data_IF_398297199472
#
_entry.id   IF_398297199472
#
_cell.length_a   1.000
_cell.length_b   1.000
_cell.length_c   1.000
_cell.angle_alpha   90.00
_cell.angle_beta   90.00
_cell.angle_gamma   90.00
#
_symmetry.space_group_name_H-M   'P 1'
#
loop_
_entity.id
_entity.type
_entity.pdbx_description
1 polymer ?
#
# COMPACT_ATOMS: atom_id res chain seq x y z
N UNK A 1 -40.98 0.21 28.28
CA UNK A 1 -40.48 -0.34 27.78
C UNK A 1 -39.59 -1.02 28.73
N UNK A 2 -39.04 -2.66 28.97
CA UNK A 2 -38.60 -3.51 29.99
C UNK A 2 -37.32 -3.29 29.80
N UNK A 3 -36.40 -1.96 30.83
CA UNK A 3 -34.98 -1.86 30.97
C UNK A 3 -33.95 -2.66 30.90
N UNK A 4 -33.22 -2.77 29.50
CA UNK A 4 -32.27 -3.64 29.53
C UNK A 4 -30.76 -3.30 30.18
N UNK A 5 -30.69 -2.84 31.24
CA UNK A 5 -29.63 -2.47 31.87
C UNK A 5 -29.60 -1.03 32.71
N UNK A 6 -28.76 -1.03 33.72
CA UNK A 6 -28.80 0.43 34.49
C UNK A 6 -27.50 1.29 34.37
N UNK A 7 -27.69 1.99 34.38
CA UNK A 7 -26.39 2.90 34.41
C UNK A 7 -26.15 3.74 35.75
N UNK A 8 -24.66 3.76 36.15
CA UNK A 8 -24.14 4.27 37.41
C UNK A 8 -23.64 5.51 37.23
N UNK A 9 -24.38 6.80 37.63
CA UNK A 9 -23.81 8.03 36.94
C UNK A 9 -22.79 8.35 38.35
N UNK A 10 -22.18 7.46 39.35
CA UNK A 10 -21.13 8.16 40.36
C UNK A 10 -19.84 7.35 39.78
N UNK A 11 -20.36 6.59 38.58
CA UNK A 11 -18.99 6.01 38.28
C UNK A 11 -18.28 7.20 37.53
N UNK A 12 -16.65 6.63 37.59
CA UNK A 12 -15.82 7.92 36.25
C UNK A 12 -16.32 7.54 34.58
N UNK A 13 -16.34 6.55 34.67
CA UNK A 13 -17.13 6.09 33.21
C UNK A 13 -17.87 6.87 32.42
N UNK A 14 -17.80 7.90 31.65
CA UNK A 14 -18.53 8.68 30.81
C UNK A 14 -20.42 7.96 30.71
N UNK A 15 -20.85 8.44 30.68
CA UNK A 15 -22.46 8.16 30.71
C UNK A 15 -23.00 7.55 29.09
N UNK A 16 -22.06 8.21 27.94
CA UNK A 16 -22.33 7.37 26.85
C UNK A 16 -21.75 6.18 26.58
N UNK A 17 -20.23 6.18 27.42
CA UNK A 17 -19.78 4.57 26.80
C UNK A 17 -20.40 4.08 27.90
N UNK A 18 -20.99 3.85 28.89
CA UNK A 18 -21.60 2.88 29.95
C UNK A 18 -23.04 2.43 29.00
N UNK A 19 -23.50 3.37 28.00
CA UNK A 19 -25.29 2.88 27.21
C UNK A 19 -24.28 1.92 26.69
N UNK A 20 -23.40 2.67 25.93
CA UNK A 20 -22.48 2.08 24.42
C UNK A 20 -22.33 0.78 25.01
N UNK A 21 -21.77 0.18 25.96
CA UNK A 21 -21.57 -1.12 26.93
C UNK A 21 -23.15 -1.80 26.93
N UNK A 22 -23.83 -1.44 27.41
CA UNK A 22 -24.85 -1.66 28.08
C UNK A 22 -25.65 -2.12 26.76
N UNK A 23 -25.96 -1.87 25.61
CA UNK A 23 -26.31 -2.11 24.52
C UNK A 23 -25.65 -3.29 23.18
N UNK A 24 -24.35 -2.97 23.91
CA UNK A 24 -23.72 -3.94 23.47
C UNK A 24 -23.75 -5.01 23.83
N UNK A 25 -23.66 -5.47 25.22
CA UNK A 25 -24.06 -6.76 26.32
C UNK A 25 -25.34 -7.46 25.86
N UNK A 26 -26.68 -6.16 25.61
CA UNK A 26 -27.78 -6.85 25.06
C UNK A 26 -28.03 -7.33 23.65
N UNK A 27 -27.32 -6.73 22.85
CA UNK A 27 -27.06 -7.46 21.37
C UNK A 27 -25.96 -8.81 21.52
N UNK A 28 -25.04 -9.00 22.68
CA UNK A 28 -24.57 -10.21 22.51
C UNK A 28 -25.02 -11.04 23.24
N UNK A 29 -25.31 -10.94 23.96
CA UNK A 29 -26.50 -11.78 24.82
C UNK A 29 -28.00 -12.04 24.25
N UNK A 30 -28.07 -11.40 22.91
CA UNK A 30 -29.83 -11.77 22.51
C UNK A 30 -30.71 -11.22 22.81
N UNK A 31 -30.48 -10.30 24.05
CA UNK A 31 -31.68 -9.74 24.42
C UNK A 31 -31.75 -8.66 23.56
N UNK A 32 -31.71 -8.36 22.69
CA UNK A 32 -31.77 -7.31 21.70
C UNK A 32 -31.06 -8.32 20.35
N UNK A 33 -32.58 -8.70 19.48
CA UNK A 33 -32.19 -9.29 18.50
C UNK A 33 -31.76 -8.74 17.29
N UNK A 34 -31.33 -9.65 16.34
CA UNK A 34 -31.05 -9.07 15.08
C UNK A 34 -32.42 -8.64 14.14
N UNK A 35 -32.66 -7.46 13.67
CA UNK A 35 -33.45 -6.47 12.34
C UNK A 35 -34.30 -6.34 13.87
N UNK A 36 -34.60 -6.32 14.92
CA UNK A 36 -35.34 -5.05 16.20
C UNK A 36 -34.82 -4.13 15.66
N UNK A 37 -35.98 -3.12 15.56
CA UNK A 37 -36.09 -1.56 16.33
C UNK A 37 -35.27 -1.19 17.04
N UNK A 38 -33.74 -0.80 16.87
CA UNK A 38 -33.13 -0.39 18.16
C UNK A 38 -33.54 1.64 18.92
N UNK A 39 -33.59 1.54 19.53
CA UNK A 39 -34.25 2.93 20.70
C UNK A 39 -33.85 4.23 19.93
N UNK A 40 -34.71 4.75 19.45
CA UNK A 40 -34.11 6.87 18.68
C UNK A 40 -33.79 7.28 20.06
N UNK A 41 -32.97 7.95 19.66
CA UNK A 41 -32.41 8.75 20.38
C UNK A 41 -32.86 9.67 21.24
N UNK A 42 -34.88 9.53 21.40
CA UNK A 42 -35.59 10.85 22.29
C UNK A 42 -36.11 9.26 23.44
N UNK A 43 -36.18 8.07 22.76
CA UNK A 43 -36.29 6.80 23.97
C UNK A 43 -34.82 7.29 24.81
N UNK A 44 -34.21 6.58 24.33
CA UNK A 44 -32.89 6.38 25.21
C UNK A 44 -32.34 7.61 26.33
N UNK A 45 -33.01 8.96 25.21
CA UNK A 45 -33.61 10.04 26.45
C UNK A 45 -34.05 9.79 27.72
N UNK A 46 -35.42 9.47 27.21
CA UNK A 46 -36.20 9.12 28.90
C UNK A 46 -35.82 8.37 29.22
N UNK A 47 -35.37 6.79 28.85
CA UNK A 47 -34.88 5.94 29.42
C UNK A 47 -33.59 5.91 30.52
N UNK A 48 -32.70 6.70 30.24
CA UNK A 48 -31.46 6.71 30.75
C UNK A 48 -31.68 8.82 31.69
N UNK A 49 -32.01 9.25 31.48
CA UNK A 49 -32.42 10.27 31.71
C UNK A 49 -31.22 11.55 31.22
N UNK A 50 -30.90 11.26 29.99
CA UNK A 50 -29.31 11.91 29.32
C UNK A 50 -29.62 13.08 28.20
N UNK A 51 -28.93 13.47 28.15
CA UNK A 51 -28.87 14.66 26.62
C UNK A 51 -29.12 14.40 25.37
N UNK A 52 -29.92 14.77 24.53
CA UNK A 52 -30.03 14.81 23.21
C UNK A 52 -28.55 14.18 22.45
N UNK A 53 -27.51 15.14 23.03
CA UNK A 53 -26.11 15.29 22.31
C UNK A 53 -25.48 13.42 23.05
N UNK A 54 -25.55 13.37 23.93
CA UNK A 54 -25.43 12.02 24.42
C UNK A 54 -26.25 10.37 23.68
N UNK A 55 -27.46 10.68 23.69
CA UNK A 55 -27.68 9.62 22.79
C UNK A 55 -27.81 10.06 21.42
N UNK A 56 -27.67 10.80 21.13
CA UNK A 56 -27.06 10.86 19.52
C UNK A 56 -25.65 10.07 19.16
N UNK A 57 -24.52 10.39 20.09
CA UNK A 57 -23.25 9.84 20.44
C UNK A 57 -23.26 8.42 20.47
N UNK A 58 -24.47 7.99 21.47
CA UNK A 58 -24.29 7.03 21.29
C UNK A 58 -25.24 6.08 19.75
N UNK A 59 -25.96 6.09 19.51
CA UNK A 59 -26.54 5.88 17.68
C UNK A 59 -25.38 5.83 17.02
N UNK A 60 -24.38 6.88 16.98
CA UNK A 60 -23.40 7.68 16.36
C UNK A 60 -22.28 6.34 16.47
N UNK A 61 -21.84 6.01 17.62
CA UNK A 61 -20.94 5.23 17.83
C UNK A 61 -21.31 3.55 17.50
N UNK A 62 -22.18 3.23 17.89
CA UNK A 62 -22.90 1.67 17.66
C UNK A 62 -22.81 1.62 16.40
N UNK A 63 -23.61 2.58 15.86
CA UNK A 63 -23.39 2.49 13.85
C UNK A 63 -22.28 2.32 12.83
N UNK A 64 -21.37 3.34 13.94
CA UNK A 64 -19.58 3.09 13.49
C UNK A 64 -18.99 1.73 13.98
N UNK A 65 -19.61 1.23 14.70
CA UNK A 65 -19.05 -0.62 15.15
C UNK A 65 -19.92 -1.17 14.43
N UNK A 66 -20.62 -0.97 14.03
CA UNK A 66 -21.58 -1.86 12.41
C UNK A 66 -22.82 -2.71 13.50
N UNK A 67 -22.98 -2.18 14.73
CA UNK A 67 -24.04 -3.31 15.74
C UNK A 67 -24.97 -2.64 15.44
N UNK A 68 -25.45 -1.27 14.76
CA UNK A 68 -26.86 -0.70 14.41
C UNK A 68 -26.64 -0.08 13.32
N UNK A 69 -27.87 -0.13 11.90
CA UNK A 69 -28.35 0.35 10.62
C UNK A 69 -28.66 1.22 10.76
N UNK A 70 -28.63 2.48 10.41
CA UNK A 70 -30.31 3.53 9.89
C UNK A 70 -30.84 2.86 8.36
N UNK A 71 -32.16 3.07 8.89
CA UNK A 71 -33.03 3.21 7.46
C UNK A 71 -33.78 4.34 7.33
N UNK A 72 -33.73 5.32 6.06
CA UNK A 72 -33.63 6.76 6.02
C UNK A 72 -35.40 6.08 6.36
N UNK A 73 -36.35 7.59 7.11
CA UNK A 73 -37.52 7.45 7.53
C UNK A 73 -38.17 6.06 7.98
N UNK A 74 -37.52 5.17 8.56
CA UNK A 74 -37.90 3.82 9.37
C UNK A 74 -36.89 3.54 10.40
N UNK A 75 -35.52 4.19 11.14
CA UNK A 75 -35.22 4.50 12.07
C UNK A 75 -33.66 3.14 12.00
N UNK A 76 -33.47 3.20 13.86
CA UNK A 76 -32.38 2.26 13.49
C UNK A 76 -32.57 0.93 13.57
N UNK A 77 -31.77 0.19 13.28
CA UNK A 77 -32.35 -1.08 13.40
C UNK A 77 -30.90 -1.85 14.02
N UNK A 78 -30.96 -3.12 14.76
CA UNK A 78 -29.87 -4.11 15.27
C UNK A 78 -29.42 -4.77 14.27
N UNK A 79 -28.42 -5.07 13.89
CA UNK A 79 -27.92 -6.19 12.91
C UNK A 79 -27.92 -7.21 13.54
N UNK A 80 -28.30 -8.16 12.67
CA UNK A 80 -27.98 -9.37 12.57
C UNK A 80 -26.46 -10.14 13.40
N UNK A 81 -26.43 -10.53 14.55
CA UNK A 81 -25.13 -11.36 14.80
C UNK A 81 -24.88 -12.43 13.42
N UNK A 82 -25.39 -13.12 13.01
CA UNK A 82 -25.41 -13.95 11.97
C UNK A 82 -24.91 -12.73 10.80
N UNK A 83 -25.09 -11.96 10.42
CA UNK A 83 -24.62 -10.66 9.25
C UNK A 83 -23.14 -10.22 9.90
N UNK A 84 -22.98 -10.50 11.25
CA UNK A 84 -21.54 -10.09 11.99
C UNK A 84 -20.72 -10.58 11.56
N UNK A 85 -21.16 -12.06 11.85
CA UNK A 85 -20.25 -13.19 11.40
C UNK A 85 -19.13 -12.38 9.96
N UNK A 86 -18.07 -13.04 10.40
CA UNK A 86 -16.94 -13.19 9.50
C UNK A 86 -17.57 -13.81 8.37
N UNK A 87 -17.94 -13.97 7.00
CA UNK A 87 -17.88 -14.55 5.88
C UNK A 87 -17.55 -15.67 5.57
N UNK A 88 -16.09 -15.04 5.27
CA UNK A 88 -14.57 -15.92 5.31
C UNK A 88 -13.22 -15.29 5.62
N UNK A 89 -12.62 -16.01 5.78
CA UNK A 89 -11.39 -15.14 5.91
C UNK A 89 -9.75 -15.30 4.32
N UNK A 90 -9.50 -14.41 4.63
CA UNK A 90 -8.34 -13.71 3.40
C UNK A 90 -7.41 -13.87 3.83
N UNK A 91 -6.26 -14.07 3.83
CA UNK A 91 -5.17 -14.62 3.71
C UNK A 91 -3.98 -13.73 3.37
N UNK A 92 -3.52 -12.79 3.59
CA UNK A 92 -2.23 -12.04 2.62
C UNK A 92 -1.00 -12.44 3.50
N UNK A 93 -0.31 -12.50 2.35
CA UNK A 93 1.34 -12.77 2.83
C UNK A 93 2.37 -12.35 2.01
N UNK A 94 2.97 -11.47 3.40
CA UNK A 94 4.40 -10.81 2.35
C UNK A 94 5.48 -12.27 2.02
N UNK A 95 5.86 -11.85 1.01
CA UNK A 95 6.80 -13.34 0.88
C UNK A 95 8.17 -12.87 0.84
N UNK A 96 7.99 -11.79 0.33
CA UNK A 96 9.59 -10.59 0.35
C UNK A 96 10.14 -10.48 1.79
N UNK A 97 9.59 -10.33 3.33
CA UNK A 97 10.52 -10.47 4.14
C UNK A 97 11.24 -8.96 4.55
N UNK A 98 10.70 -8.18 3.70
CA UNK A 98 11.08 -7.07 3.84
C UNK A 98 9.73 -6.08 4.39
N UNK A 99 9.63 -5.39 5.74
CA UNK A 99 9.07 -4.23 5.95
C UNK A 99 9.20 -3.46 5.37
N UNK A 100 8.42 -2.96 4.29
CA UNK A 100 8.41 -1.95 2.76
C UNK A 100 7.15 -1.40 3.02
N UNK A 101 6.90 0.24 3.09
CA UNK A 101 6.10 1.69 2.91
C UNK A 101 5.27 0.82 2.05
N UNK A 102 5.19 0.54 0.79
CA UNK A 102 4.65 -0.04 0.41
C UNK A 102 3.42 -0.78 0.26
N UNK A 103 4.36 -2.28 1.67
CA UNK A 103 3.54 -3.62 1.46
C UNK A 103 2.65 -3.30 2.89
N UNK A 104 3.21 -2.40 3.72
CA UNK A 104 2.19 -1.63 4.56
C UNK A 104 1.17 -0.89 4.23
N UNK A 105 1.04 -0.04 3.23
CA UNK A 105 0.05 0.61 2.76
C UNK A 105 -0.83 -0.19 2.02
N UNK A 106 -0.37 -1.43 1.24
CA UNK A 106 -1.26 -2.23 0.09
C UNK A 106 -2.06 -3.46 1.40
N UNK A 107 -1.60 -3.91 2.34
CA UNK A 107 -1.83 -4.42 3.35
C UNK A 107 -2.88 -3.73 3.94
N UNK A 108 -3.15 -2.46 4.04
CA UNK A 108 -3.90 -1.48 5.46
C UNK A 108 -5.30 -1.71 4.40
N UNK A 109 -4.86 -0.98 3.31
CA UNK A 109 -6.30 -0.88 2.33
C UNK A 109 -6.62 -2.31 2.02
N UNK A 110 -5.95 -3.05 1.45
CA UNK A 110 -6.90 -4.81 1.51
C UNK A 110 -7.49 -5.10 2.90
N UNK A 111 -6.70 -4.50 3.59
CA UNK A 111 -7.25 -5.03 5.53
C UNK A 111 -8.58 -4.25 5.27
N UNK A 112 -8.53 -2.84 5.28
CA UNK A 112 -10.05 -1.72 5.25
C UNK A 112 -10.86 -2.16 4.47
N UNK A 113 -10.97 -2.53 3.34
CA UNK A 113 -11.86 -2.76 2.24
C UNK A 113 -12.27 -4.50 2.18
N UNK A 114 -11.67 -5.48 2.88
CA UNK A 114 -12.19 -6.87 2.87
C UNK A 114 -13.29 -6.61 4.27
N UNK A 115 -12.33 -6.07 5.29
CA UNK A 115 -13.19 -6.08 6.66
C UNK A 115 -14.67 -5.32 6.76
N UNK A 116 -14.96 -4.56 5.20
CA UNK A 116 -15.58 -3.76 5.23
C UNK A 116 -16.77 -4.41 4.51
N UNK A 117 -16.36 -5.41 3.95
CA UNK A 117 -17.06 -6.34 2.73
C UNK A 117 -17.57 -7.54 3.60
N UNK A 118 -17.09 -7.72 4.80
CA UNK A 118 -17.47 -8.85 5.77
C UNK A 118 -16.69 -10.17 5.49
N UNK A 119 -15.11 -9.88 5.32
CA UNK A 119 -14.11 -10.84 5.17
C UNK A 119 -13.68 -10.17 6.22
N UNK A 120 -13.06 -11.86 6.64
CA UNK A 120 -11.70 -11.93 7.82
C UNK A 120 -10.87 -11.55 7.27
N UNK A 121 -9.73 -9.98 7.56
CA UNK A 121 -8.25 -10.53 6.81
C UNK A 121 -7.20 -10.71 8.44
N UNK A 122 -6.70 -11.61 7.36
CA UNK A 122 -5.46 -11.93 8.45
C UNK A 122 -3.97 -11.96 7.59
N UNK A 123 -2.64 -11.34 7.83
CA UNK A 123 -1.32 -11.27 7.40
C UNK A 123 -0.30 -11.99 8.44
N UNK A 124 0.63 -12.25 7.12
CA UNK A 124 2.08 -12.86 7.46
C UNK A 124 2.90 -12.31 6.85
N UNK A 125 4.05 -11.92 7.53
CA UNK A 125 5.23 -11.33 6.71
C UNK A 125 6.08 -12.33 7.20
N UNK A 126 6.89 -13.41 6.06
CA UNK A 126 7.69 -14.22 6.23
C UNK A 126 8.88 -14.00 6.25
N UNK A 127 9.88 -14.47 7.12
CA UNK A 127 11.45 -14.10 6.94
C UNK A 127 11.94 -13.37 5.65
N UNK A 128 12.80 -12.58 5.62
CA UNK A 128 13.43 -11.98 4.35
C UNK A 128 14.00 -13.29 3.76
N UNK A 129 14.02 -13.12 2.89
CA UNK A 129 14.76 -13.88 1.50
C UNK A 129 16.06 -14.14 1.59
N UNK A 130 17.13 -13.04 2.16
CA UNK A 130 18.40 -12.87 2.20
C UNK A 130 17.98 -13.56 3.31
N UNK A 131 17.75 -14.63 4.87
CA UNK A 131 18.16 -14.56 5.61
C UNK A 131 17.99 -16.66 5.92
N UNK A 132 17.51 -16.83 4.57
CA UNK A 132 17.76 -18.44 4.40
C UNK A 132 16.08 -18.84 4.37
N UNK A 133 15.53 -20.09 3.83
CA UNK A 133 14.91 -20.48 3.64
C UNK A 133 13.42 -20.02 4.18
N UNK A 134 12.32 -19.90 3.13
CA UNK A 134 11.41 -19.75 3.74
C UNK A 134 10.70 -20.30 4.81
N UNK A 135 9.96 -19.71 5.74
CA UNK A 135 9.77 -20.44 7.39
C UNK A 135 8.09 -20.74 7.11
N UNK A 136 8.02 -22.07 6.06
CA UNK A 136 6.86 -22.78 5.95
C UNK A 136 5.87 -23.28 6.71
N UNK A 137 6.65 -23.02 7.79
CA UNK A 137 5.67 -23.95 8.98
C UNK A 137 5.20 -22.71 9.64
N UNK A 138 5.71 -21.81 10.00
CA UNK A 138 4.48 -20.59 10.36
C UNK A 138 3.39 -20.68 8.99
N UNK A 139 3.70 -20.42 7.76
CA UNK A 139 2.64 -20.13 6.48
C UNK A 139 1.94 -21.57 6.94
N UNK A 140 2.38 -22.71 6.63
CA UNK A 140 1.70 -23.95 7.09
C UNK A 140 0.40 -23.68 8.11
N UNK A 141 0.81 -22.74 9.62
CA UNK A 141 -0.03 -22.82 10.25
C UNK A 141 -1.21 -21.83 9.75
N UNK A 142 -0.76 -20.86 9.31
CA UNK A 142 -1.67 -19.84 8.81
C UNK A 142 -2.50 -20.54 8.41
N UNK A 143 -2.02 -21.07 7.05
CA UNK A 143 -3.34 -22.12 6.24
C UNK A 143 -4.12 -23.08 6.66
N UNK A 144 -3.77 -24.02 7.77
CA UNK A 144 -4.69 -24.68 8.74
C UNK A 144 -5.83 -24.18 9.17
N UNK A 145 -6.04 -22.66 9.15
CA UNK A 145 -6.88 -21.80 9.10
C UNK A 145 -8.00 -22.55 8.07
N UNK A 146 -7.59 -22.80 6.92
CA UNK A 146 -8.36 -22.70 5.50
C UNK A 146 -8.55 -21.49 5.17
N UNK A 147 -8.36 -20.33 4.69
CA UNK A 147 -8.86 -18.99 4.20
C UNK A 147 -8.77 -19.79 3.22
N UNK A 148 -10.04 -18.45 2.22
CA UNK A 148 -11.09 -19.10 1.50
C UNK A 148 -9.73 -18.57 0.00
N UNK A 149 -9.12 -17.63 0.32
CA UNK A 149 -8.20 -16.77 -0.75
C UNK A 149 -7.27 -16.54 0.31
N UNK A 150 -5.76 -16.74 -0.30
CA UNK A 150 -4.22 -16.09 -0.10
C UNK A 150 -4.18 -14.97 -1.06
N UNK A 151 -3.70 -13.79 -0.44
CA UNK A 151 -2.88 -12.43 -1.40
C UNK A 151 -1.71 -12.82 -1.48
N UNK A 152 -0.84 -13.13 -2.01
CA UNK A 152 0.56 -13.38 -2.47
C UNK A 152 1.59 -12.23 -2.57
N UNK A 153 2.15 -11.55 -2.07
CA UNK A 153 3.39 -10.27 -2.34
C UNK A 153 4.76 -10.75 -2.32
N UNK A 154 5.25 -10.82 -3.47
CA UNK A 154 6.85 -11.02 -3.57
C UNK A 154 6.57 -12.70 -3.78
N UNK A 155 5.75 -13.07 -4.27
CA UNK A 155 5.53 -14.91 -4.07
C UNK A 155 6.70 -15.64 -4.28
N UNK A 156 7.19 -16.54 -3.47
CA UNK A 156 8.48 -17.27 -3.55
C UNK A 156 7.57 -18.33 -4.12
N UNK A 157 8.66 -19.43 -4.98
CA UNK A 157 8.36 -20.68 -5.37
C UNK A 157 7.50 -21.54 -4.21
N UNK A 158 8.54 -21.47 -3.17
CA UNK A 158 8.11 -22.37 -2.16
C UNK A 158 6.98 -21.95 -1.38
N UNK A 159 6.87 -20.55 -1.43
CA UNK A 159 5.32 -20.25 -0.68
C UNK A 159 4.29 -20.61 -1.66
N UNK A 160 3.87 -20.63 -3.10
CA UNK A 160 3.08 -20.83 -3.59
C UNK A 160 2.90 -22.28 -3.66
N UNK A 161 4.43 -23.15 -3.41
CA UNK A 161 3.75 -24.32 -3.39
C UNK A 161 3.23 -25.14 -2.45
N UNK A 162 3.48 -24.22 -0.97
CA UNK A 162 2.60 -24.84 0.76
C UNK A 162 1.27 -24.34 0.59
N UNK A 163 0.91 -23.22 -0.55
CA UNK A 163 0.01 -22.41 -0.30
C UNK A 163 -1.15 -23.82 -1.46
N UNK A 164 -0.58 -24.03 -2.36
CA UNK A 164 -1.15 -25.28 -3.36
C UNK A 164 -0.99 -26.55 -2.46
N UNK A 165 -0.89 -27.18 -1.86
CA UNK A 165 -0.57 -28.14 -1.29
C UNK A 165 -1.57 -27.90 0.13
N UNK A 166 -1.95 -26.87 0.53
CA UNK A 166 -3.23 -26.48 0.94
C UNK A 166 -4.69 -26.33 0.55
N UNK A 167 -4.25 -26.13 -0.41
CA UNK A 167 -5.39 -26.47 -1.76
C UNK A 167 -6.34 -24.93 -1.88
N UNK A 168 -5.41 -24.03 -0.99
CA UNK A 168 -6.24 -22.80 -0.92
C UNK A 168 -6.18 -22.04 -2.43
N UNK A 169 -6.98 -21.68 -2.75
CA UNK A 169 -6.94 -20.17 -4.00
C UNK A 169 -5.57 -19.09 -3.91
N UNK A 170 -5.37 -18.58 -4.67
CA UNK A 170 -4.84 -17.43 -4.37
C UNK A 170 -4.24 -16.61 -6.00
N UNK A 171 -4.23 -15.28 -5.26
CA UNK A 171 -4.02 -14.05 -6.28
C UNK A 171 -2.15 -13.86 -6.02
N UNK A 172 -1.35 -13.46 -7.14
CA UNK A 172 0.05 -13.16 -7.15
C UNK A 172 0.40 -11.91 -7.37
N UNK A 173 0.48 -10.85 -6.08
CA UNK A 173 1.26 -9.38 -7.00
C UNK A 173 2.69 -9.17 -7.18
N UNK A 174 2.90 -9.51 -8.24
CA UNK A 174 4.33 -9.36 -9.10
C UNK A 174 4.33 -7.88 -9.35
N UNK A 175 5.29 -7.49 -8.44
CA UNK A 175 5.79 -6.08 -9.18
C UNK A 175 7.05 -6.60 -9.84
N UNK A 176 7.65 -7.56 -9.90
CA UNK A 176 9.01 -7.57 -11.02
C UNK A 176 8.80 -7.47 -12.27
N UNK A 177 10.39 -7.11 -13.02
CA UNK A 177 10.27 -6.40 -14.02
C UNK A 177 10.21 -7.59 -15.10
N UNK A 178 10.17 -9.06 -14.73
CA UNK A 178 10.03 -10.06 -15.74
C UNK A 178 9.11 -10.84 -14.86
N UNK A 179 7.60 -11.01 -15.05
CA UNK A 179 7.15 -11.68 -14.26
C UNK A 179 7.23 -13.27 -14.56
N UNK A 180 7.64 -13.74 -13.19
CA UNK A 180 7.87 -15.75 -13.26
C UNK A 180 6.96 -16.12 -13.89
N UNK A 181 7.65 -16.92 -14.94
CA UNK A 181 6.52 -17.52 -15.58
C UNK A 181 5.54 -19.08 -15.04
N UNK A 182 4.59 -18.24 -13.68
CA UNK A 182 4.63 -19.55 -12.76
C UNK A 182 3.55 -20.66 -13.87
N UNK A 183 3.62 -21.94 -13.45
CA UNK A 183 2.94 -23.15 -13.87
C UNK A 183 1.73 -22.67 -14.27
N UNK A 184 0.73 -22.80 -14.59
CA UNK A 184 -0.43 -22.83 -14.86
C UNK A 184 -0.95 -23.37 -14.07
N UNK A 185 -1.88 -22.94 -12.83
CA UNK A 185 -1.91 -23.90 -11.77
C UNK A 185 -3.78 -23.11 -11.41
N UNK A 186 -4.49 -24.13 -11.13
CA UNK A 186 -6.54 -24.14 -11.17
C UNK A 186 -6.42 -23.97 -9.66
N UNK A 187 -5.59 -23.18 -8.83
CA UNK A 187 -5.95 -22.42 -7.62
C UNK A 187 -5.39 -21.12 -7.98
N UNK A 188 -4.60 -20.76 -8.56
CA UNK A 188 -4.24 -19.66 -8.92
C UNK A 188 -5.71 -18.39 -9.39
N UNK A 189 -5.99 -17.73 -8.95
CA UNK A 189 -7.05 -16.86 -9.21
C UNK A 189 -6.88 -15.63 -9.92
N UNK A 190 -5.85 -15.46 -9.97
CA UNK A 190 -5.58 -13.77 -10.85
C UNK A 190 -3.55 -13.60 -10.73
N UNK A 191 -2.95 -12.58 -11.83
CA UNK A 191 -1.97 -12.07 -11.55
C UNK A 191 -2.38 -10.48 -11.16
N UNK A 192 -2.12 -10.05 -10.07
CA UNK A 192 -1.14 -8.49 -10.12
C UNK A 192 -0.13 -8.24 -10.85
N UNK A 193 0.15 -7.58 -11.84
CA UNK A 193 1.41 -6.88 -12.40
C UNK A 193 2.06 -5.67 -12.19
N UNK A 194 2.96 -5.06 -12.40
CA UNK A 194 3.32 -3.70 -12.32
C UNK A 194 3.64 -3.60 -13.48
N UNK A 195 2.74 -2.20 -14.37
CA UNK A 195 3.41 -2.00 -15.32
C UNK A 195 4.06 -0.80 -15.99
N UNK A 196 5.64 -0.55 -15.45
CA UNK A 196 6.33 0.39 -15.63
C UNK A 196 6.56 1.41 -16.93
N UNK A 197 5.73 0.65 -17.89
CA UNK A 197 5.69 0.88 -19.56
C UNK A 197 5.83 2.31 -19.45
N UNK A 198 4.44 3.48 -19.26
CA UNK A 198 3.75 4.34 -19.82
C UNK A 198 4.79 5.78 -18.91
N UNK A 199 5.03 5.17 -17.78
CA UNK A 199 5.83 6.28 -16.63
C UNK A 199 7.15 6.16 -17.32
N UNK A 200 7.65 5.03 -17.64
CA UNK A 200 9.50 5.02 -17.99
C UNK A 200 9.30 5.89 -19.46
N UNK A 201 8.26 5.13 -20.19
CA UNK A 201 8.24 5.90 -21.66
C UNK A 201 7.97 7.74 -21.52
N UNK A 202 7.38 8.23 -20.28
CA UNK A 202 7.31 9.78 -20.29
C UNK A 202 8.45 10.49 -19.78
N UNK A 203 9.02 9.57 -18.94
CA UNK A 203 10.13 9.82 -18.59
C UNK A 203 11.19 10.31 -19.58
N UNK A 204 11.57 9.07 -20.19
CA UNK A 204 12.41 9.07 -21.60
C UNK A 204 12.18 10.00 -22.66
N UNK A 205 10.91 10.20 -22.57
CA UNK A 205 10.50 11.61 -23.78
C UNK A 205 10.89 12.75 -22.70
N UNK A 206 10.72 12.98 -21.92
CA UNK A 206 11.12 14.15 -20.96
C UNK A 206 12.47 14.39 -21.01
N UNK A 207 13.26 13.15 -21.03
CA UNK A 207 14.97 13.26 -21.01
C UNK A 207 15.05 13.70 -22.48
N UNK A 208 15.28 12.99 -23.42
CA UNK A 208 14.93 13.77 -25.02
C UNK A 208 14.37 15.40 -25.39
N UNK A 209 13.58 15.60 -24.81
CA UNK A 209 13.36 17.09 -24.85
C UNK A 209 13.72 17.87 -24.22
N UNK A 210 14.66 17.74 -22.97
CA UNK A 210 15.41 17.88 -21.84
C UNK A 210 16.65 18.41 -23.16
N UNK A 211 17.13 17.50 -23.48
CA UNK A 211 18.69 17.47 -24.49
C UNK A 211 19.71 16.35 -23.19
N UNK A 212 18.77 15.47 -22.53
CA UNK A 212 19.83 14.59 -21.70
C UNK A 212 20.64 13.94 -22.71
N UNK A 213 21.53 13.68 -22.28
CA UNK A 213 22.56 12.62 -23.11
C UNK A 213 22.95 11.57 -22.30
N UNK A 214 23.23 11.75 -20.97
CA UNK A 214 23.76 10.60 -20.20
C UNK A 214 22.77 10.51 -18.53
N UNK A 215 22.74 9.11 -18.41
CA UNK A 215 21.84 8.98 -17.50
C UNK A 215 22.42 7.70 -17.20
N UNK A 216 22.78 8.33 -15.46
CA UNK A 216 22.69 6.57 -14.67
C UNK A 216 22.02 6.54 -13.43
N UNK A 217 21.49 5.03 -14.04
CA UNK A 217 20.56 4.56 -13.24
C UNK A 217 20.96 3.74 -12.07
N UNK A 218 20.70 4.21 -10.90
CA UNK A 218 21.28 3.90 -9.32
C UNK A 218 20.30 2.49 -8.63
N UNK A 219 20.32 1.49 -8.44
CA UNK A 219 19.15 0.88 -8.30
C UNK A 219 20.05 -0.46 -8.12
N UNK A 220 18.67 -2.01 -7.30
CA UNK A 220 19.32 -3.41 -7.11
C UNK A 220 19.75 -4.40 -8.32
N UNK A 221 20.64 -5.40 -7.99
CA UNK A 221 20.95 -6.41 -9.12
C UNK A 221 19.60 -6.67 -9.76
N UNK A 222 18.20 -6.95 -9.38
CA UNK A 222 17.03 -7.17 -9.93
C UNK A 222 16.36 -6.57 -10.56
N UNK A 223 17.04 -5.30 -10.92
CA UNK A 223 16.14 -4.26 -12.38
C UNK A 223 14.88 -4.36 -12.19
N UNK A 224 14.58 -3.47 -10.62
CA UNK A 224 13.18 -3.15 -11.14
C UNK A 224 13.07 -1.91 -11.91
N UNK A 225 11.75 -1.19 -12.29
CA UNK A 225 11.74 -0.12 -13.10
C UNK A 225 13.04 0.48 -13.62
N UNK A 226 13.71 -0.36 -14.23
CA UNK A 226 14.75 -0.25 -14.64
C UNK A 226 14.30 0.71 -16.17
N UNK A 227 14.75 1.74 -16.81
CA UNK A 227 14.91 2.72 -17.43
C UNK A 227 15.69 2.95 -19.03
N UNK A 228 17.18 2.05 -18.54
CA UNK A 228 18.02 2.07 -19.40
C UNK A 228 17.85 1.57 -20.58
N UNK A 229 16.78 0.49 -20.70
CA UNK A 229 16.64 0.16 -22.31
C UNK A 229 15.93 0.78 -23.26
N UNK A 230 14.96 1.66 -22.55
CA UNK A 230 14.09 2.39 -23.56
C UNK A 230 14.86 4.16 -23.66
N UNK A 231 15.39 4.45 -22.39
CA UNK A 231 16.53 5.40 -22.86
C UNK A 231 17.95 5.09 -23.80
N UNK A 232 18.27 3.86 -24.21
CA UNK A 232 19.01 3.41 -25.21
C UNK A 232 18.28 3.43 -25.99
N UNK A 233 16.98 3.18 -26.64
CA UNK A 233 16.46 2.94 -27.85
C UNK A 233 15.72 4.91 -28.12
N UNK A 234 15.67 5.63 -27.03
CA UNK A 234 15.72 7.45 -27.37
C UNK A 234 17.37 7.90 -27.67
N UNK A 235 18.22 7.44 -28.05
CA UNK A 235 19.31 8.31 -28.22
C UNK A 235 20.26 8.22 -26.90
N UNK A 236 19.96 8.07 -25.41
CA UNK A 236 20.51 8.67 -24.72
C UNK A 236 21.21 7.26 -23.73
N UNK A 237 22.88 7.66 -23.96
CA UNK A 237 23.47 7.38 -23.09
C UNK A 237 22.90 7.00 -21.48
N UNK A 238 22.85 5.20 -21.43
CA UNK A 238 22.15 4.99 -19.88
C UNK A 238 22.99 3.53 -19.46
N UNK A 239 23.67 3.62 -18.14
CA UNK A 239 24.63 2.63 -17.64
C UNK A 239 23.45 2.63 -16.24
N UNK A 240 24.30 0.99 -15.49
CA UNK A 240 23.57 1.15 -14.58
C UNK A 240 24.59 0.97 -13.24
N UNK A 241 24.58 1.33 -11.84
CA UNK A 241 25.40 1.14 -11.41
C UNK A 241 24.37 0.20 -10.20
N UNK A 242 24.84 -0.97 -10.22
CA UNK A 242 23.94 -2.39 -9.06
C UNK A 242 24.35 -1.74 -7.96
N UNK A 243 23.85 -1.60 -7.03
CA UNK A 243 23.69 -1.83 -5.75
C UNK A 243 23.28 -3.41 -5.05
N UNK A 244 24.47 -4.17 -4.57
CA UNK A 244 24.45 -5.48 -4.00
C UNK A 244 23.45 -5.67 -2.75
N UNK A 245 22.41 -6.36 -3.26
CA UNK A 245 21.30 -6.38 -1.53
C UNK A 245 22.29 -7.25 -0.70
N UNK A 246 22.06 -7.07 0.44
CA UNK A 246 22.59 -7.76 1.95
C UNK A 246 21.50 -8.20 2.54
N UNK A 247 21.28 -9.33 3.34
CA UNK A 247 20.36 -9.39 4.21
C UNK A 247 20.00 -8.26 5.44
N UNK A 248 21.28 -7.07 5.55
CA UNK A 248 21.17 -6.42 6.80
C UNK A 248 19.50 -5.32 6.10
N UNK A 249 19.71 -5.40 4.47
CA UNK A 249 18.57 -4.81 3.75
C UNK A 249 16.84 -4.72 4.44
N UNK A 250 16.92 -5.73 5.17
CA UNK A 250 15.24 -5.72 5.97
C UNK A 250 15.36 -4.75 7.00
N UNK A 251 16.24 -3.80 7.52
CA UNK A 251 16.38 -2.35 7.71
C UNK A 251 16.61 -1.14 6.85
N UNK A 252 15.42 -0.45 6.60
CA UNK A 252 15.83 0.57 5.81
C UNK A 252 16.74 2.01 5.90
N UNK A 253 17.36 1.95 7.00
CA UNK A 253 18.60 2.62 7.25
C UNK A 253 19.57 1.54 6.72
N UNK A 254 19.45 0.64 6.31
CA UNK A 254 20.96 -0.05 5.55
C UNK A 254 20.79 0.34 4.40
N UNK A 255 19.40 0.53 3.51
CA UNK A 255 19.53 0.68 2.47
C UNK A 255 19.63 2.39 1.88
N UNK A 256 19.39 3.18 2.93
CA UNK A 256 19.85 4.40 2.64
C UNK A 256 21.43 4.49 3.04
N UNK A 257 21.94 3.81 3.75
CA UNK A 257 23.74 3.73 3.54
C UNK A 257 23.80 3.29 2.42
N UNK A 258 23.51 2.40 1.93
CA UNK A 258 23.89 1.82 0.46
C UNK A 258 23.44 2.81 -0.40
N UNK A 259 22.48 4.02 -0.74
CA UNK A 259 22.53 4.85 -1.39
C UNK A 259 23.62 6.34 -1.27
N UNK A 260 24.03 6.39 0.04
CA UNK A 260 24.58 7.19 0.47
C UNK A 260 26.05 6.62 0.00
N UNK A 261 26.42 5.41 0.04
CA UNK A 261 27.77 5.22 -0.64
C UNK A 261 28.08 4.87 -1.65
N UNK A 262 26.69 4.70 -2.66
CA UNK A 262 26.93 5.02 -3.92
C UNK A 262 26.56 6.43 -4.68
N UNK A 263 26.68 6.95 -4.08
CA UNK A 263 26.41 8.38 -4.39
C UNK A 263 27.94 9.59 -3.70
N UNK A 264 28.27 8.60 -2.91
CA UNK A 264 29.97 8.90 -2.27
C UNK A 264 30.74 8.27 -3.70
N UNK A 265 30.70 7.02 -4.09
CA UNK A 265 31.53 6.37 -4.80
C UNK A 265 31.38 7.58 -6.50
N UNK A 266 30.57 7.95 -7.03
CA UNK A 266 29.95 8.57 -8.18
C UNK A 266 30.88 9.71 -7.85
N UNK A 267 30.74 10.89 -6.79
CA UNK A 267 31.33 12.11 -6.28
C UNK A 267 32.68 12.17 -6.04
N UNK A 268 33.64 10.47 -6.21
CA UNK A 268 34.65 9.99 -5.91
C UNK A 268 35.74 11.54 -6.90
N UNK A 269 35.04 10.97 -8.36
CA UNK A 269 35.88 11.92 -9.16
C UNK A 269 36.05 12.71 -9.69
N UNK A 270 34.79 13.95 -8.49
CA UNK A 270 34.37 15.52 -8.35
C UNK A 270 33.17 15.20 -9.22
N UNK A 271 32.23 16.63 -9.52
CA UNK A 271 31.35 16.86 -9.78
C UNK A 271 31.09 17.09 -11.15
N UNK A 272 32.47 17.22 -11.85
CA UNK A 272 32.45 17.40 -13.32
C UNK A 272 32.16 15.68 -14.20
N UNK A 273 32.77 14.90 -13.12
CA UNK A 273 32.38 13.31 -13.57
C UNK A 273 30.93 13.14 -13.82
N UNK A 274 30.07 13.86 -12.95
CA UNK A 274 28.40 13.46 -13.04
C UNK A 274 28.20 13.24 -13.82
N UNK A 275 27.06 12.47 -14.29
CA UNK A 275 26.22 12.47 -15.86
C UNK A 275 25.19 13.30 -15.69
N UNK A 276 24.42 13.54 -16.96
CA UNK A 276 23.61 14.96 -17.13
C UNK A 276 22.41 14.37 -16.15
N UNK A 277 22.14 13.34 -15.60
CA UNK A 277 20.57 12.78 -14.73
C UNK A 277 21.38 11.46 -14.43
N UNK A 278 20.43 11.30 -12.90
CA UNK A 278 20.76 10.01 -12.09
C UNK A 278 19.71 9.96 -12.20
N UNK A 279 19.27 8.59 -11.69
CA UNK A 279 17.82 8.29 -11.34
C UNK A 279 18.21 6.87 -10.66
N UNK A 280 17.09 7.00 -9.53
CA UNK A 280 17.53 6.20 -8.68
C UNK A 280 15.68 5.03 -8.71
N UNK A 281 16.44 3.45 -8.56
CA UNK A 281 14.82 2.71 -8.75
C UNK A 281 14.53 1.98 -7.15
N UNK A 282 14.47 3.20 -6.29
CA UNK A 282 14.57 2.69 -5.06
C UNK A 282 14.35 4.11 -4.04
N UNK A 283 13.48 4.62 -3.45
CA UNK A 283 13.39 6.06 -2.51
C UNK A 283 14.09 5.58 -1.60
N UNK A 284 14.23 4.39 -0.95
CA UNK A 284 15.11 5.00 0.46
C UNK A 284 16.57 4.77 -0.01
N UNK A 285 17.08 4.41 -1.42
CA UNK A 285 18.58 4.11 -1.89
C UNK A 285 18.61 5.82 -2.04
N UNK A 286 17.40 6.98 -3.20
CA UNK A 286 17.53 8.09 -3.33
C UNK A 286 17.46 8.85 -1.84
N UNK A 287 16.97 8.29 -0.72
CA UNK A 287 17.38 9.64 0.28
C UNK A 287 19.07 9.38 1.07
N UNK A 288 19.15 8.44 0.98
CA UNK A 288 20.48 8.17 1.55
C UNK A 288 21.60 9.15 0.59
N UNK A 289 21.33 9.14 -1.24
CA UNK A 289 21.94 9.14 -1.75
C UNK A 289 21.67 10.80 -1.72
N UNK A 290 20.68 11.18 -1.47
CA UNK A 290 20.74 13.00 -1.58
C UNK A 290 21.82 13.50 0.21
N UNK A 291 21.50 13.11 1.22
CA UNK A 291 22.95 12.97 1.95
C UNK A 291 24.20 13.36 1.37
N UNK A 292 24.26 12.14 0.64
CA UNK A 292 25.84 12.36 -0.26
C UNK A 292 25.78 13.80 -0.75
N UNK A 293 25.09 13.97 -1.71
CA UNK A 293 25.04 15.45 -2.66
C UNK A 293 25.08 16.57 -1.73
N UNK A 294 23.96 16.48 -0.82
CA UNK A 294 24.17 17.66 0.49
C UNK A 294 25.13 17.93 0.36
N UNK A 295 26.25 16.90 1.51
CA UNK A 295 27.51 17.34 1.85
C UNK A 295 28.10 18.21 0.54
N UNK A 296 28.44 17.32 -0.50
CA UNK A 296 29.40 17.92 -1.78
C UNK A 296 28.68 19.00 -2.26
N UNK A 297 27.74 19.62 -1.87
CA UNK A 297 26.92 20.83 -2.51
C UNK A 297 26.58 21.04 -3.59
N UNK A 298 26.16 19.48 -4.13
CA UNK A 298 25.59 19.03 -5.05
C UNK A 298 23.98 19.78 -5.65
N UNK A 299 24.16 20.94 -6.32
CA UNK A 299 22.54 21.28 -6.83
C UNK A 299 21.87 20.72 -7.79
N UNK A 300 20.49 20.60 -7.80
CA UNK A 300 19.55 19.91 -8.80
C UNK A 300 18.72 21.40 -9.03
N UNK A 301 18.42 21.59 -10.68
CA UNK A 301 18.87 20.62 -11.81
C UNK A 301 19.92 20.97 -12.76
N UNK A 302 20.82 22.02 -11.42
CA UNK A 302 22.05 22.64 -12.12
C UNK A 302 23.36 21.57 -12.94
N UNK A 303 23.67 21.35 -11.33
CA UNK A 303 25.11 20.00 -11.55
C UNK A 303 24.56 18.80 -11.94
N UNK A 304 23.40 18.30 -12.02
CA UNK A 304 23.27 17.19 -12.07
C UNK A 304 21.05 17.23 -11.47
N UNK A 305 20.82 16.79 -12.60
CA UNK A 305 18.97 16.53 -12.41
C UNK A 305 18.86 15.05 -11.75
N UNK A 306 18.47 14.69 -10.62
CA UNK A 306 17.42 13.82 -9.95
C UNK A 306 16.57 13.48 -10.19
N UNK A 307 16.54 11.88 -10.31
CA UNK A 307 14.66 11.51 -10.58
C UNK A 307 15.03 10.04 -9.47
N UNK A 308 13.70 10.16 -8.95
CA UNK A 308 13.51 8.93 -8.03
C UNK A 308 12.64 7.64 -8.30
N UNK A 309 12.51 6.59 -8.49
CA UNK A 309 11.11 5.81 -7.85
C UNK A 309 10.82 6.35 -6.87
N UNK A 310 9.02 6.80 -6.23
CA UNK A 310 8.52 6.86 -5.38
C UNK A 310 7.49 6.14 -4.59
N UNK A 311 7.19 6.02 -3.60
CA UNK A 311 6.04 5.78 -2.99
C UNK A 311 5.55 6.58 -2.20
N UNK A 312 3.94 7.24 -2.99
CA UNK A 312 3.13 7.98 -2.79
C UNK A 312 3.26 8.03 -1.17
N UNK A 313 3.03 9.32 -0.14
CA UNK A 313 3.22 10.35 1.00
C UNK A 313 4.36 9.10 1.51
N UNK A 314 5.74 8.71 0.84
CA UNK A 314 6.77 8.24 1.56
C UNK A 314 8.00 8.93 0.82
N UNK A 315 7.68 9.91 -0.37
CA UNK A 315 8.71 10.54 -1.43
C UNK A 315 9.84 10.69 -0.14
N UNK A 316 11.32 10.63 -1.50
CA UNK A 316 12.20 11.43 -0.18
C UNK A 316 12.17 13.17 0.06
N UNK A 317 12.59 12.77 1.29
CA UNK A 317 12.04 14.61 2.06
C UNK A 317 13.94 15.05 1.16
N UNK A 318 13.38 16.32 0.65
CA UNK A 318 14.10 17.27 -0.11
C UNK A 318 13.77 18.51 0.37
N UNK A 319 14.66 19.89 0.03
CA UNK A 319 14.30 20.75 -0.04
C UNK A 319 13.16 21.92 -1.31
N UNK A 320 13.54 20.83 -2.32
CA UNK A 320 13.09 20.97 -3.75
C UNK A 320 11.67 19.71 -3.93
N UNK A 321 10.81 19.70 -4.88
CA UNK A 321 10.17 18.65 -5.47
C UNK A 321 10.83 17.81 -5.88
N UNK A 322 10.68 16.45 -5.73
CA UNK A 322 12.08 15.74 -6.45
C UNK A 322 11.13 14.84 -7.50
N UNK A 323 11.70 15.01 -8.81
CA UNK A 323 10.96 14.68 -10.14
C UNK A 323 10.87 12.92 -9.59
N UNK A 324 9.60 12.48 -10.08
CA UNK A 324 9.59 10.53 -9.55
C UNK A 324 8.38 10.05 -10.34
N UNK A 325 9.07 8.72 -10.57
CA UNK A 325 8.16 7.52 -10.76
C UNK A 325 7.03 7.35 -9.75
N UNK A 326 5.65 7.55 -9.67
CA UNK A 326 5.17 7.49 -7.78
C UNK A 326 4.76 6.23 -8.24
N UNK A 327 3.91 5.14 -6.93
CA UNK A 327 3.19 4.70 -6.83
C UNK A 327 2.46 4.96 -6.11
N UNK A 328 0.98 5.12 -5.89
CA UNK A 328 0.29 5.43 -5.51
C UNK A 328 -0.97 3.73 -4.45
N UNK A 329 0.21 3.34 -3.53
CA UNK A 329 -0.28 2.29 -3.14
C UNK A 329 -1.54 1.81 -2.83
N UNK A 330 -1.97 2.62 -1.89
CA UNK A 330 -3.23 2.57 -1.52
C UNK A 330 -4.39 2.64 -2.16
N UNK A 331 -4.28 3.54 -3.32
CA UNK A 331 -5.56 3.23 -4.20
C UNK A 331 -5.55 2.05 -4.94
N UNK A 332 -4.36 1.54 -5.42
CA UNK A 332 -3.71 0.22 -5.99
C UNK A 332 -4.18 -0.66 -4.93
N UNK A 333 -3.90 -0.60 -3.64
CA UNK A 333 -4.49 -1.39 -2.44
C UNK A 333 -5.72 -1.66 -2.86
N UNK A 334 -6.57 -0.53 -2.36
CA UNK A 334 -8.39 -0.48 -2.72
C UNK A 334 -8.68 -1.01 -3.83
N UNK A 335 -7.91 -1.10 -5.08
CA UNK A 335 -8.79 -1.53 -6.73
C UNK A 335 -8.39 -2.52 -6.13
N UNK A 336 -7.25 -3.60 -6.20
CA UNK A 336 -6.90 -5.03 -5.72
C UNK A 336 -8.13 -5.85 -4.64
N UNK A 337 -8.10 -4.68 -3.69
CA UNK A 337 -9.36 -5.19 -2.47
C UNK A 337 -10.47 -5.43 -3.62
N UNK A 338 -11.23 -4.65 -4.45
CA UNK A 338 -12.20 -4.72 -4.54
C UNK A 338 -12.18 -6.08 -5.87
N UNK A 339 -11.57 -6.42 -6.30
CA UNK A 339 -11.26 -7.29 -7.42
C UNK A 339 -11.14 -8.64 -6.54
N UNK A 340 -10.80 -8.68 -5.56
CA UNK A 340 -10.40 -9.86 -4.70
C UNK A 340 -11.91 -9.93 -3.98
N UNK A 341 -12.70 -9.36 -3.64
CA UNK A 341 -14.00 -9.21 -3.24
C UNK A 341 -15.16 -9.75 -4.69
N UNK A 342 -15.02 -9.26 -5.47
CA UNK A 342 -15.74 -9.58 -6.68
C UNK A 342 -15.43 -11.10 -7.20
N UNK A 343 -14.21 -11.10 -6.99
CA UNK A 343 -13.72 -12.41 -6.97
C UNK A 343 -14.65 -13.83 -5.97
N UNK A 344 -14.07 -13.07 -4.57
CA UNK A 344 -14.87 -13.84 -3.71
C UNK A 344 -16.54 -13.99 -3.74
N UNK A 345 -17.11 -13.29 -4.11
CA UNK A 345 -18.19 -12.89 -4.51
C UNK A 345 -19.05 -13.67 -5.71
N UNK A 346 -18.06 -14.45 -6.58
CA UNK A 346 -18.34 -14.97 -7.96
C UNK A 346 -18.54 -13.92 -9.12
N UNK A 347 -18.74 -12.62 -8.45
CA UNK A 347 -18.96 -11.64 -9.78
C UNK A 347 -18.00 -11.66 -11.15
N UNK A 348 -16.28 -12.06 -10.43
CA UNK A 348 -15.55 -12.52 -12.05
C UNK A 348 -14.95 -13.71 -11.30
N UNK A 349 -14.28 -14.24 -12.61
CA UNK A 349 -13.81 -15.41 -12.55
C UNK A 349 -11.79 -15.70 -12.32
N UNK A 350 -11.31 -14.21 -12.40
CA UNK A 350 -10.13 -13.65 -12.01
C UNK A 350 -9.89 -12.24 -11.46
N UNK A 351 -8.99 -12.09 -10.59
CA UNK A 351 -8.29 -11.52 -10.33
C UNK A 351 -7.32 -10.46 -11.17
N UNK A 352 -7.20 -10.69 -12.41
CA UNK A 352 -6.19 -10.20 -13.30
C UNK A 352 -5.66 -9.18 -13.81
N UNK A 353 -4.66 -8.24 -13.42
CA UNK A 353 -5.03 -6.40 -13.62
C UNK A 353 -3.20 -6.52 -13.51
N UNK A 354 -3.14 -5.05 -14.51
CA UNK A 354 -2.10 -4.45 -13.99
C UNK A 354 -2.37 -3.12 -13.45
N UNK A 355 -1.27 -2.37 -12.14
CA UNK A 355 -1.32 -1.84 -12.25
C UNK A 355 0.41 -0.76 -12.52
N UNK A 356 -0.13 0.70 -12.65
CA UNK A 356 1.06 1.26 -13.37
C UNK A 356 1.47 2.73 -12.10
N UNK A 357 2.43 3.09 -12.11
CA UNK A 357 2.68 4.18 -11.39
C UNK A 357 3.11 5.25 -12.64
N UNK A 358 2.73 6.66 -12.01
CA UNK A 358 2.57 8.16 -12.71
C UNK A 358 4.23 8.22 -12.78
N UNK A 359 4.38 9.50 -13.54
CA UNK A 359 5.81 10.08 -13.92
C UNK A 359 5.51 11.43 -13.72
N UNK A 360 6.22 12.19 -12.36
CA UNK A 360 5.88 13.21 -12.03
C UNK A 360 7.45 13.89 -12.16
N UNK A 361 7.16 15.91 -13.22
CA UNK A 361 7.95 16.24 -13.27
C UNK A 361 8.16 17.38 -11.75
N UNK A 362 9.48 17.20 -11.05
CA UNK A 362 9.24 18.28 -9.94
C UNK A 362 10.63 18.73 -10.27
N UNK A 363 10.96 19.57 -9.16
CA UNK A 363 12.15 20.84 -8.91
C UNK A 363 13.01 20.18 -9.44
N UNK A 364 13.43 19.17 -9.02
CA UNK A 364 15.15 18.51 -9.07
C UNK A 364 14.63 17.94 -10.95
N UNK A 365 14.03 18.28 -11.79
CA UNK A 365 13.80 17.83 -13.39
C UNK A 365 13.18 18.26 -13.82
N UNK A 366 12.63 19.44 -13.80
CA UNK A 366 11.95 20.57 -14.29
C UNK A 366 11.14 20.44 -15.74
N UNK A 367 9.95 20.29 -16.33
CA UNK A 367 9.60 20.40 -17.85
C UNK A 367 10.20 21.83 -18.15
N UNK A 368 11.08 21.86 -19.38
CA UNK A 368 11.56 23.47 -19.67
C UNK A 368 10.04 23.95 -19.94
N UNK A 369 10.10 25.04 -19.08
CA UNK A 369 8.78 26.19 -19.55
C UNK A 369 8.92 26.39 -20.93
N UNK A 370 7.94 26.11 -21.54
CA UNK A 370 6.86 26.87 -22.48
C UNK A 370 7.89 28.06 -22.42
N UNK A 371 8.65 28.57 -23.60
CA UNK A 371 8.96 29.74 -23.66
C UNK A 371 7.49 30.52 -23.63
N UNK A 372 7.33 31.67 -22.63
CA UNK A 372 6.44 32.34 -22.93
C UNK A 372 6.94 33.53 -24.11
N UNK A 373 6.30 33.42 -24.97
CA UNK A 373 6.57 34.29 -26.28
C UNK A 373 6.30 36.01 -25.38
N UNK A 374 7.35 36.59 -24.86
CA UNK A 374 7.57 37.91 -24.62
C UNK A 374 6.96 39.10 -25.67
N UNK A 375 5.40 39.20 -26.03
CA UNK A 375 4.96 39.42 -27.14
C UNK A 375 5.46 41.21 -26.50
N UNK A 376 6.56 41.54 -26.59
CA UNK A 376 6.52 42.90 -26.59
C UNK A 376 5.66 43.95 -27.17
N UNK A 377 4.64 44.59 -26.42
CA UNK A 377 3.96 45.90 -26.62
C UNK A 377 4.88 47.03 -26.58
N UNK A 378 5.49 47.75 -27.84
CA UNK A 378 5.62 49.22 -27.52
C UNK A 378 5.03 50.03 -27.21
#
# INVERSE_FOLDING_TARGET
MKKLFQIDRLQTKSLTKQICDGYRAAIADGRLKGDEHFPTCREICDEFGVSMIVSSAVVKRLGREGLIRSRPHLGSFVVPMESMAWRESVLFVNAGGTVSAYAGALSAALRERLMQSGFLFSSIDMPSRFIGEADTARLSAALAVRPKLAVLLHARPEVVVAVEKAGVGYVVIDDSAKPAAAKASRLRRGTVSADYGAAISAFADHCKAAGIKSVLEIGFERGYASAVSRLKRAGIRAATLKVKETPEFRHYGHVQRAGLAAAEQLLSEGKSALPDLVYFTDDYLASGALISFARHGVRFPRDVRFVSLSTKGFEPVWWQDVTRIEWDWFRQGEELASRVVELLEGHTASADSAISPEYIAGDTFPFAEARRKSGGVT
#
